data_IF_856635079419
#
_entry.id   IF_856635079419
#
_cell.length_a   1.000
_cell.length_b   1.000
_cell.length_c   1.000
_cell.angle_alpha   90.00
_cell.angle_beta   90.00
_cell.angle_gamma   90.00
#
_symmetry.space_group_name_H-M   'P 1'
#
loop_
_entity.id
_entity.type
_entity.pdbx_description
1 polymer ?
#
# COMPACT_ATOMS: atom_id res chain seq x y z
N UNK A 1 11.68 -22.02 32.77
CA UNK A 1 11.90 -21.20 31.51
C UNK A 1 12.03 -19.95 31.77
N UNK A 2 13.24 -19.12 30.97
CA UNK A 2 12.91 -17.66 31.09
C UNK A 2 11.91 -17.73 30.18
N UNK A 3 10.89 -16.13 30.26
CA UNK A 3 10.10 -15.76 29.46
C UNK A 3 10.73 -14.39 28.71
N UNK A 4 9.91 -14.03 27.82
CA UNK A 4 9.88 -12.73 26.77
C UNK A 4 9.53 -12.03 27.36
N UNK A 5 9.03 -11.77 28.72
CA UNK A 5 9.24 -10.40 29.16
C UNK A 5 10.37 -10.26 30.31
N UNK A 6 11.43 -11.59 30.57
CA UNK A 6 12.22 -11.24 31.52
C UNK A 6 13.29 -10.70 30.76
N UNK A 7 13.13 -10.45 28.91
CA UNK A 7 14.46 -9.64 28.68
C UNK A 7 14.30 -8.09 28.99
N UNK A 8 15.13 -7.43 29.37
CA UNK A 8 15.44 -5.79 29.26
C UNK A 8 14.37 -5.51 27.72
N UNK A 9 13.78 -4.42 28.18
CA UNK A 9 12.94 -3.81 27.29
C UNK A 9 14.05 -2.96 25.73
N UNK A 10 14.74 -3.07 25.86
CA UNK A 10 15.79 -2.38 24.48
C UNK A 10 16.13 -3.77 24.01
N UNK A 11 16.49 -5.04 24.20
CA UNK A 11 16.60 -6.30 23.70
C UNK A 11 14.83 -6.93 23.03
N UNK A 12 13.94 -6.22 23.68
CA UNK A 12 12.36 -6.83 23.06
C UNK A 12 12.51 -5.95 22.43
N UNK A 13 12.46 -4.99 22.25
CA UNK A 13 12.64 -3.57 21.01
C UNK A 13 13.24 -3.99 19.63
N UNK A 14 14.77 -4.54 19.73
CA UNK A 14 15.08 -5.01 18.75
C UNK A 14 14.67 -5.89 18.09
N UNK A 15 13.94 -7.11 18.78
CA UNK A 15 13.23 -8.22 17.93
C UNK A 15 11.97 -8.13 17.89
N UNK A 16 10.82 -6.93 17.99
CA UNK A 16 9.87 -6.22 17.53
C UNK A 16 9.84 -5.81 16.25
N UNK A 17 10.93 -5.59 15.29
CA UNK A 17 11.20 -5.22 13.88
C UNK A 17 10.82 -6.25 12.90
N UNK A 18 11.59 -7.48 13.53
CA UNK A 18 11.51 -8.99 12.99
C UNK A 18 10.20 -10.08 12.93
N UNK A 19 9.29 -9.13 13.90
CA UNK A 19 8.11 -10.02 13.89
C UNK A 19 6.80 -9.59 13.53
N UNK A 20 6.90 -8.27 12.38
CA UNK A 20 6.07 -7.59 12.48
C UNK A 20 6.75 -7.04 10.42
N UNK A 21 5.89 -7.17 9.62
CA UNK A 21 6.42 -6.26 8.72
C UNK A 21 4.90 -5.87 7.95
N UNK A 22 4.26 -4.43 7.87
CA UNK A 22 3.31 -3.66 7.50
C UNK A 22 3.47 -3.61 5.72
N UNK A 23 5.15 -4.13 5.15
CA UNK A 23 4.52 -3.89 3.64
C UNK A 23 4.34 -5.50 2.93
N UNK A 24 4.17 -6.40 4.11
CA UNK A 24 3.36 -7.81 3.55
C UNK A 24 2.38 -7.92 2.80
N UNK A 25 1.66 -6.44 2.70
CA UNK A 25 0.13 -6.44 2.33
C UNK A 25 0.43 -6.82 0.55
N UNK A 26 1.77 -6.29 0.22
CA UNK A 26 1.83 -6.54 -0.98
C UNK A 26 2.18 -7.92 -1.62
N UNK A 27 2.25 -9.26 -1.09
CA UNK A 27 1.54 -10.55 -1.21
C UNK A 27 -0.09 -10.62 -1.90
N UNK A 28 -0.49 -9.62 -1.26
CA UNK A 28 -1.84 -9.40 -1.49
C UNK A 28 -2.17 -8.81 -2.92
N UNK A 29 -1.02 -7.92 -3.22
CA UNK A 29 -1.20 -7.42 -4.89
C UNK A 29 -0.81 -8.46 -5.44
N UNK A 30 -0.03 -9.24 -5.43
CA UNK A 30 0.87 -9.89 -5.97
C UNK A 30 0.19 -11.75 -6.48
N UNK A 31 -0.66 -11.62 -5.48
CA UNK A 31 -1.93 -12.77 -5.71
C UNK A 31 -2.82 -12.17 -6.73
N UNK A 32 -3.73 -10.86 -6.37
CA UNK A 32 -4.19 -10.16 -7.50
C UNK A 32 -3.83 -9.84 -9.06
N UNK A 33 -2.50 -9.80 -9.27
CA UNK A 33 -1.80 -9.62 -10.35
C UNK A 33 -1.58 -11.24 -11.42
N UNK A 34 -0.81 -12.04 -10.24
CA UNK A 34 -1.03 -13.41 -11.07
C UNK A 34 -2.35 -14.11 -11.31
N UNK A 35 -3.75 -13.88 -10.37
CA UNK A 35 -4.74 -13.86 -11.06
C UNK A 35 -5.15 -13.21 -12.07
N UNK A 36 -5.32 -12.11 -12.72
CA UNK A 36 -5.74 -11.37 -13.33
C UNK A 36 -4.19 -11.91 -15.19
N UNK A 37 -3.57 -12.20 -14.86
CA UNK A 37 -2.58 -12.76 -15.58
C UNK A 37 -2.96 -14.16 -15.96
N UNK A 38 -3.29 -15.18 -15.12
CA UNK A 38 -3.67 -16.25 -15.50
C UNK A 38 -5.30 -16.13 -16.18
N UNK A 39 -6.04 -15.68 -16.13
CA UNK A 39 -7.32 -15.13 -16.52
C UNK A 39 -7.29 -14.64 -18.14
N UNK A 40 -5.99 -13.47 -17.93
CA UNK A 40 -5.62 -13.19 -19.59
C UNK A 40 -5.88 -14.06 -20.78
N UNK A 41 -4.45 -15.16 -19.78
CA UNK A 41 -3.79 -16.25 -20.79
C UNK A 41 -4.69 -17.32 -21.27
N UNK A 42 -5.66 -17.29 -20.33
CA UNK A 42 -6.84 -18.45 -20.56
C UNK A 42 -8.00 -18.12 -21.89
N UNK A 43 -7.92 -16.15 -21.79
CA UNK A 43 -8.94 -16.12 -22.39
C UNK A 43 -8.16 -16.02 -24.00
N UNK A 44 -6.76 -15.87 -24.21
CA UNK A 44 -5.78 -15.90 -25.63
C UNK A 44 -6.44 -17.17 -25.85
N UNK A 45 -6.11 -18.55 -25.12
CA UNK A 45 -6.20 -19.72 -25.65
C UNK A 45 -7.48 -20.39 -25.79
N UNK A 46 -8.59 -19.81 -25.47
CA UNK A 46 -9.46 -20.27 -25.63
C UNK A 46 -11.02 -19.66 -26.76
N UNK A 47 -10.11 -18.94 -27.61
CA UNK A 47 -11.00 -18.11 -28.48
C UNK A 47 -12.18 -17.45 -28.58
N UNK A 48 -12.27 -17.48 -26.81
CA UNK A 48 -13.88 -17.44 -26.37
C UNK A 48 -14.26 -15.95 -26.62
N UNK A 49 -15.81 -15.17 -26.86
CA UNK A 49 -16.09 -13.91 -26.86
C UNK A 49 -16.01 -14.07 -24.96
N UNK A 50 -15.29 -12.91 -24.69
CA UNK A 50 -15.39 -13.09 -23.21
C UNK A 50 -16.27 -13.02 -22.51
N UNK A 51 -17.21 -13.62 -21.76
CA UNK A 51 -18.36 -12.91 -20.17
C UNK A 51 -18.22 -11.98 -20.00
N UNK A 52 -18.71 -11.34 -19.58
CA UNK A 52 -18.91 -9.59 -19.05
C UNK A 52 -18.25 -9.43 -18.04
N UNK A 53 -17.55 -8.64 -17.65
CA UNK A 53 -16.51 -8.59 -16.39
C UNK A 53 -17.26 -8.54 -15.38
N UNK A 54 -18.77 -8.69 -15.25
CA UNK A 54 -19.81 -8.34 -14.22
C UNK A 54 -19.84 -9.70 -13.47
N UNK A 55 -19.47 -10.73 -14.36
CA UNK A 55 -19.64 -12.04 -14.18
C UNK A 55 -18.70 -12.93 -13.52
N UNK A 56 -17.33 -12.42 -13.36
CA UNK A 56 -16.19 -12.42 -12.94
C UNK A 56 -16.48 -12.56 -11.16
N UNK A 57 -16.15 -12.96 -9.94
CA UNK A 57 -16.08 -13.19 -8.99
C UNK A 57 -14.77 -12.15 -8.50
N UNK A 58 -15.45 -11.03 -7.41
CA UNK A 58 -14.56 -10.50 -6.85
C UNK A 58 -13.53 -11.17 -6.01
N UNK A 59 -11.76 -10.70 -6.21
CA UNK A 59 -11.24 -11.46 -5.46
C UNK A 59 -11.18 -10.63 -4.03
N UNK A 60 -11.51 -11.22 -2.94
CA UNK A 60 -11.23 -11.37 -1.63
C UNK A 60 -9.67 -11.40 -1.17
N UNK A 61 -8.96 -9.98 -0.61
CA UNK A 61 -7.70 -10.44 0.45
C UNK A 61 -8.64 -10.69 2.04
N UNK A 62 -8.41 -11.51 2.52
CA UNK A 62 -7.85 -11.98 4.17
C UNK A 62 -6.72 -10.81 4.68
N UNK A 63 -7.15 -9.53 5.69
CA UNK A 63 -5.97 -8.61 6.59
C UNK A 63 -5.62 -9.93 7.66
N UNK A 64 -4.39 -9.86 8.18
CA UNK A 64 -4.13 -11.05 8.91
C UNK A 64 -3.44 -9.91 10.19
N UNK A 65 -3.37 -10.25 11.38
CA UNK A 65 -3.01 -9.08 12.01
C UNK A 65 -1.47 -10.15 12.61
N UNK A 66 -0.04 -9.59 12.82
CA UNK A 66 0.66 -10.14 13.05
C UNK A 66 0.66 -10.57 14.88
N UNK A 67 0.97 -11.82 14.86
CA UNK A 67 0.68 -12.65 15.51
C UNK A 67 1.27 -12.23 17.22
N UNK A 68 2.69 -10.96 16.88
CA UNK A 68 3.08 -10.69 18.22
C UNK A 68 2.54 -9.89 18.99
N UNK A 69 1.60 -8.60 18.02
CA UNK A 69 -0.03 -8.14 18.55
C UNK A 69 -0.96 -8.88 19.30
N UNK A 70 -1.10 -10.27 19.50
CA UNK A 70 -2.02 -10.98 19.93
C UNK A 70 -1.28 -11.62 21.07
N UNK A 71 -0.26 -11.47 21.61
CA UNK A 71 0.06 -12.72 23.08
C UNK A 71 -0.46 -11.67 23.80
N UNK A 72 0.07 -10.62 24.25
CA UNK A 72 -0.15 -9.50 25.88
C UNK A 72 -0.19 -8.03 25.23
N UNK A 73 -1.01 -7.73 26.34
CA UNK A 73 -1.41 -6.05 26.15
C UNK A 73 0.15 -5.30 26.06
N UNK A 74 0.62 -5.84 27.31
CA UNK A 74 2.39 -4.86 27.21
C UNK A 74 2.94 -5.68 26.10
N UNK A 75 3.26 -6.59 25.69
CA UNK A 75 4.07 -6.84 24.21
C UNK A 75 3.53 -6.02 22.71
N UNK A 76 1.92 -6.09 22.88
CA UNK A 76 1.01 -5.11 22.21
C UNK A 76 1.75 -3.70 21.67
N UNK A 77 1.35 -3.21 23.01
CA UNK A 77 1.99 -1.75 22.93
C UNK A 77 3.48 -1.28 23.07
N UNK A 78 4.33 -2.11 23.28
CA UNK A 78 5.47 -1.98 22.48
C UNK A 78 5.76 -2.38 21.51
N UNK A 79 5.43 -2.92 21.41
CA UNK A 79 5.06 -3.49 19.63
C UNK A 79 4.91 -2.50 18.76
N UNK A 80 3.56 -2.30 19.40
CA UNK A 80 2.71 -1.26 18.05
C UNK A 80 3.70 0.35 18.13
N UNK A 81 4.05 0.50 19.42
CA UNK A 81 5.25 1.53 19.19
C UNK A 81 6.43 1.64 18.18
N UNK A 82 6.73 0.49 18.03
CA UNK A 82 7.96 0.36 17.00
C UNK A 82 7.41 0.17 15.49
N UNK A 83 6.12 -0.66 15.75
CA UNK A 83 5.75 -0.84 14.08
C UNK A 83 5.24 0.42 13.70
N UNK A 84 4.95 1.50 13.99
CA UNK A 84 4.68 2.59 13.29
C UNK A 84 5.67 3.18 13.37
N UNK A 85 6.88 3.22 13.37
CA UNK A 85 8.30 3.81 13.31
C UNK A 85 8.59 3.24 11.97
N UNK A 86 8.33 1.46 11.56
CA UNK A 86 9.30 0.49 10.45
C UNK A 86 8.25 1.45 8.95
N UNK A 87 8.85 2.14 8.10
CA UNK A 87 8.35 2.77 6.86
C UNK A 87 7.57 1.75 6.21
N UNK A 88 6.61 2.09 5.67
CA UNK A 88 5.81 1.38 4.52
C UNK A 88 5.59 2.26 2.92
N UNK A 89 6.25 1.36 2.26
CA UNK A 89 6.18 1.63 0.94
C UNK A 89 4.63 1.08 0.56
N UNK A 90 4.04 2.31 -0.07
CA UNK A 90 2.88 2.45 -0.69
C UNK A 90 3.00 2.16 -2.62
N UNK A 91 2.35 1.56 -2.95
CA UNK A 91 1.94 1.23 -4.25
C UNK A 91 0.61 1.45 -4.39
N UNK A 92 0.52 2.22 -6.10
CA UNK A 92 -1.06 1.88 -6.50
C UNK A 92 -1.82 0.58 -6.79
N UNK A 93 -2.76 0.29 -6.10
CA UNK A 93 -3.35 -1.05 -5.83
C UNK A 93 -3.85 -1.56 -7.29
N UNK A 94 -3.47 -2.51 -7.67
CA UNK A 94 -3.70 -3.36 -8.42
C UNK A 94 -4.87 -2.87 -9.26
N UNK A 95 -5.13 -3.01 -10.36
CA UNK A 95 -5.86 -2.74 -11.29
C UNK A 95 -6.60 -4.26 -11.25
N UNK A 96 -7.96 -4.13 -11.06
CA UNK A 96 -9.36 -5.64 -10.97
C UNK A 96 -9.52 -5.56 -12.38
N UNK A 97 -8.98 -6.08 -13.20
CA UNK A 97 -10.11 -6.35 -14.14
C UNK A 97 -11.33 -6.67 -14.05
N UNK A 98 -12.10 -7.02 -12.70
CA UNK A 98 -12.98 -7.79 -12.81
C UNK A 98 -14.47 -7.18 -11.55
N UNK A 99 -13.95 -5.87 -11.39
CA UNK A 99 -14.84 -5.35 -10.52
C UNK A 99 -15.59 -3.80 -11.29
N UNK A 100 -17.01 -3.86 -10.91
CA UNK A 100 -17.84 -2.41 -10.99
C UNK A 100 -17.16 -1.29 -9.83
N UNK A 101 -16.36 -2.04 -9.04
CA UNK A 101 -15.53 -1.04 -7.60
C UNK A 101 -14.07 -1.45 -7.52
N UNK A 102 -12.98 -0.43 -7.56
CA UNK A 102 -11.59 -0.40 -7.75
C UNK A 102 -11.56 -0.53 -6.23
N UNK A 103 -10.54 -1.57 -5.76
CA UNK A 103 -10.03 -1.64 -4.69
C UNK A 103 -9.58 -0.90 -3.83
N UNK A 104 -9.50 -0.62 -2.62
CA UNK A 104 -9.21 0.55 -1.78
C UNK A 104 -8.07 0.31 -1.16
N UNK A 105 -6.90 0.75 -0.66
CA UNK A 105 -5.82 0.39 0.22
C UNK A 105 -6.16 -0.04 1.77
N UNK A 106 -7.45 0.45 2.09
CA UNK A 106 -7.94 0.15 3.41
C UNK A 106 -8.32 -0.92 3.21
N UNK A 107 -8.18 -1.92 2.27
CA UNK A 107 -8.57 -3.43 2.10
C UNK A 107 -7.35 -3.85 2.53
N UNK A 108 -6.49 -3.68 2.39
CA UNK A 108 -5.11 -4.74 2.27
C UNK A 108 -4.60 -4.05 3.81
N UNK A 109 -4.54 -2.51 3.64
CA UNK A 109 -3.96 -2.12 5.54
C UNK A 109 -4.89 -1.64 6.08
N UNK A 110 -5.06 -1.49 7.49
CA UNK A 110 -5.66 -0.74 8.10
C UNK A 110 -5.46 0.40 8.42
N UNK A 111 -6.67 1.39 8.09
CA UNK A 111 -6.87 2.80 8.13
C UNK A 111 -5.98 3.52 9.30
N UNK A 112 -6.01 2.87 10.69
CA UNK A 112 -5.45 3.00 12.15
C UNK A 112 -4.16 2.92 11.65
N UNK A 113 -3.46 1.83 10.86
CA UNK A 113 -2.10 1.95 10.89
C UNK A 113 -1.86 2.74 10.02
N UNK A 114 -2.28 3.16 8.78
CA UNK A 114 -2.41 4.14 7.71
C UNK A 114 -1.79 5.64 8.30
N UNK A 115 -2.83 5.75 9.41
CA UNK A 115 -3.15 6.90 10.46
C UNK A 115 -1.92 7.20 11.08
N UNK A 116 -1.60 6.00 11.80
CA UNK A 116 -0.09 6.42 13.00
C UNK A 116 1.65 6.06 12.48
N UNK A 117 1.35 5.44 11.30
CA UNK A 117 2.15 5.32 10.46
C UNK A 117 3.17 6.70 10.19
N UNK A 118 4.61 6.59 10.94
CA UNK A 118 5.96 8.26 10.90
C UNK A 118 6.58 8.40 9.72
N UNK A 119 6.39 7.05 9.29
CA UNK A 119 7.34 7.09 7.58
C UNK A 119 7.04 6.60 6.78
N UNK A 120 6.52 7.02 5.38
CA UNK A 120 5.72 6.58 4.40
C UNK A 120 6.65 6.78 2.47
N UNK A 121 6.49 5.71 2.33
CA UNK A 121 6.93 6.06 1.01
C UNK A 121 5.95 5.72 -0.08
N UNK A 122 5.26 6.77 -1.20
CA UNK A 122 5.05 6.65 -2.07
C UNK A 122 5.09 6.75 -3.79
N UNK A 123 5.07 5.31 -4.32
CA UNK A 123 5.68 5.27 -5.51
C UNK A 123 4.68 5.04 -6.20
N UNK A 124 4.60 6.39 -7.71
CA UNK A 124 3.48 7.06 -7.78
C UNK A 124 4.16 6.33 -9.82
N UNK A 125 3.91 4.66 -10.15
CA UNK A 125 4.48 4.76 -11.40
C UNK A 125 3.29 5.48 -12.92
N UNK A 126 1.60 5.06 -12.01
CA UNK A 126 1.10 6.13 -12.97
C UNK A 126 -0.23 6.51 -11.60
N UNK A 127 -0.26 7.33 -11.30
CA UNK A 127 -1.10 8.01 -10.21
C UNK A 127 -2.43 7.89 -10.43
N UNK A 128 -3.33 6.68 -10.06
CA UNK A 128 -4.71 7.04 -9.93
C UNK A 128 -5.39 7.59 -8.54
N UNK A 129 -6.11 8.69 -9.95
CA UNK A 129 -6.97 9.79 -8.47
C UNK A 129 -7.39 9.34 -7.24
N UNK A 130 -7.80 8.18 -7.15
CA UNK A 130 -8.74 7.66 -5.99
C UNK A 130 -7.67 7.11 -5.29
N UNK A 131 -6.60 6.78 -5.60
CA UNK A 131 -5.21 5.79 -4.25
C UNK A 131 -4.83 6.92 -3.81
N UNK A 132 -4.55 8.25 -4.65
CA UNK A 132 -3.62 9.12 -3.65
C UNK A 132 -4.73 9.90 -2.85
N UNK A 133 -6.08 9.99 -3.36
CA UNK A 133 -6.82 10.55 -2.82
C UNK A 133 -7.56 9.91 -1.70
N UNK A 134 -7.68 8.83 -1.50
CA UNK A 134 -7.94 7.87 -0.15
C UNK A 134 -6.98 7.97 0.41
N UNK A 135 -5.59 7.73 0.24
CA UNK A 135 -4.72 8.00 1.02
C UNK A 135 -4.29 9.38 1.84
N UNK A 136 -4.70 10.18 1.29
CA UNK A 136 -4.81 11.86 1.48
C UNK A 136 -6.38 11.89 2.43
N UNK A 137 -6.98 11.51 2.46
CA UNK A 137 -8.27 11.87 2.99
C UNK A 137 -8.10 10.76 4.65
N UNK A 138 -6.97 9.81 4.30
CA UNK A 138 -7.23 8.72 5.26
C UNK A 138 -6.02 9.58 6.40
N UNK A 139 -4.97 10.03 5.88
CA UNK A 139 -4.35 11.03 6.97
C UNK A 139 -4.33 12.34 7.06
N UNK A 140 -5.63 12.76 6.43
CA UNK A 140 -6.25 14.19 6.75
C UNK A 140 -6.61 13.99 8.47
N UNK A 141 -7.34 12.90 8.83
CA UNK A 141 -8.31 12.37 9.83
C UNK A 141 -7.81 11.87 11.09
N UNK A 142 -6.14 11.92 11.09
CA UNK A 142 -5.41 11.99 12.05
C UNK A 142 -3.84 11.70 11.47
N UNK A 143 -2.99 12.19 10.71
CA UNK A 143 -1.77 12.39 10.96
C UNK A 143 -0.60 12.35 11.97
N UNK A 144 0.15 11.59 12.05
CA UNK A 144 1.16 11.09 12.61
C UNK A 144 2.32 11.05 11.90
N UNK A 145 2.21 11.27 10.46
CA UNK A 145 3.39 11.07 9.80
C UNK A 145 4.29 12.18 9.88
N UNK A 146 5.77 11.71 10.00
CA UNK A 146 6.80 12.92 10.38
C UNK A 146 7.38 12.70 8.72
N UNK A 147 7.65 12.27 7.16
CA UNK A 147 8.06 11.91 6.17
C UNK A 147 7.54 11.34 5.62
N UNK A 148 6.80 12.06 4.19
CA UNK A 148 6.29 11.18 3.04
C UNK A 148 7.05 11.53 1.73
N UNK A 149 7.53 9.97 1.29
CA UNK A 149 8.73 10.28 0.79
C UNK A 149 7.91 9.80 -0.99
N UNK A 150 7.79 10.77 -1.51
CA UNK A 150 7.07 10.37 -3.22
C UNK A 150 7.78 10.39 -4.40
N UNK A 151 8.21 9.51 -5.09
CA UNK A 151 9.03 8.59 -5.96
C UNK A 151 8.01 8.52 -7.18
N UNK A 152 8.81 9.28 -8.65
CA UNK A 152 7.79 9.28 -9.68
C UNK A 152 9.15 9.04 -11.01
N UNK A 153 8.66 8.36 -11.95
CA UNK A 153 9.56 8.63 -12.87
C UNK A 153 10.23 9.76 -13.90
N UNK A 154 11.31 9.36 -14.18
CA UNK A 154 11.87 10.46 -15.28
C UNK A 154 11.23 10.89 -16.41
N UNK A 155 11.16 11.99 -16.28
CA UNK A 155 10.08 12.47 -17.93
C UNK A 155 9.24 12.35 -18.08
N UNK A 156 8.27 12.27 -17.12
CA UNK A 156 6.94 12.19 -17.27
C UNK A 156 6.34 13.39 -17.25
N UNK A 157 5.07 13.60 -18.45
CA UNK A 157 4.46 15.23 -18.66
C UNK A 157 3.78 15.35 -17.06
N UNK A 158 3.70 15.79 -16.18
CA UNK A 158 3.12 16.23 -14.85
C UNK A 158 2.11 17.01 -15.41
N UNK A 159 1.91 17.91 -16.10
CA UNK A 159 0.81 18.74 -17.23
C UNK A 159 -0.69 17.67 -17.45
N UNK A 160 -0.11 16.80 -17.39
CA UNK A 160 -1.06 15.28 -17.92
C UNK A 160 -2.63 16.12 -16.61
N UNK A 161 -3.92 15.60 -16.83
CA UNK A 161 -4.83 16.18 -16.14
C UNK A 161 -4.24 15.47 -14.90
N UNK A 162 -3.97 13.73 -14.96
CA UNK A 162 -4.12 12.69 -14.36
C UNK A 162 -3.13 12.59 -12.82
N UNK A 163 -1.86 13.94 -13.77
CA UNK A 163 -0.92 13.95 -12.36
C UNK A 163 -1.02 15.04 -12.18
N UNK A 164 -2.11 16.12 -12.46
CA UNK A 164 -2.01 17.68 -12.41
C UNK A 164 -3.11 17.56 -11.02
N UNK A 165 -4.35 16.79 -10.95
CA UNK A 165 -4.93 16.37 -9.59
C UNK A 165 -4.40 16.16 -8.38
N UNK A 166 -3.42 14.86 -8.67
CA UNK A 166 -2.68 14.16 -7.49
C UNK A 166 -1.51 15.01 -7.27
N UNK A 167 -0.70 15.52 -7.67
CA UNK A 167 0.57 16.63 -7.63
C UNK A 167 -0.18 18.23 -6.66
N UNK A 168 -0.97 18.77 -6.91
CA UNK A 168 -1.75 19.79 -6.62
C UNK A 168 -2.55 19.45 -5.35
N UNK A 169 -3.01 18.30 -5.10
CA UNK A 169 -3.12 17.54 -3.97
C UNK A 169 -2.69 17.28 -2.36
N UNK A 170 -1.24 16.38 -3.20
CA UNK A 170 -0.12 16.30 -2.51
C UNK A 170 0.62 17.58 -1.91
N UNK A 171 0.56 18.80 -2.75
CA UNK A 171 0.95 20.13 -2.99
C UNK A 171 0.51 20.38 -1.53
N UNK A 172 -0.88 20.64 -1.59
CA UNK A 172 -2.08 21.03 -0.29
C UNK A 172 -1.60 20.19 0.35
N UNK A 173 -1.60 19.28 1.08
CA UNK A 173 -1.18 18.19 1.70
C UNK A 173 0.19 18.23 2.35
N UNK A 174 1.36 18.90 1.79
CA UNK A 174 2.78 19.52 2.03
C UNK A 174 2.57 20.20 3.34
N UNK A 175 1.44 21.20 3.40
CA UNK A 175 1.14 22.65 4.28
C UNK A 175 1.00 21.96 5.95
N UNK A 176 0.94 20.42 5.90
CA UNK A 176 0.53 19.65 6.91
C UNK A 176 1.45 18.30 7.74
N UNK A 177 2.07 17.97 6.25
CA UNK A 177 3.31 16.87 6.82
C UNK A 177 4.17 17.28 5.85
N UNK A 178 5.49 16.75 6.02
CA UNK A 178 6.96 16.97 5.36
C UNK A 178 6.60 16.26 3.81
N UNK A 179 6.40 16.49 2.74
CA UNK A 179 6.34 15.27 1.90
C UNK A 179 7.61 15.88 0.79
N UNK A 180 8.51 14.50 0.55
CA UNK A 180 9.49 15.47 -0.39
C UNK A 180 9.36 14.47 -1.50
N UNK A 181 9.34 14.98 -2.66
CA UNK A 181 9.61 14.28 -4.08
C UNK A 181 10.63 14.31 -5.02
N UNK A 182 10.60 12.90 -4.92
CA UNK A 182 11.96 12.49 -6.00
C UNK A 182 11.77 11.73 -7.59
N UNK A 183 12.61 12.08 -7.84
CA UNK A 183 12.45 11.45 -9.67
C UNK A 183 13.44 10.82 -9.65
N UNK A 184 13.15 9.30 -10.52
CA UNK A 184 13.88 8.21 -10.16
C UNK A 184 13.38 7.78 -11.21
N UNK A 185 14.56 6.96 -12.14
CA UNK A 185 14.52 5.87 -13.44
C UNK A 185 14.06 4.73 -12.32
N UNK A 186 12.39 4.45 -12.36
CA UNK A 186 11.74 3.78 -11.83
C UNK A 186 11.66 2.33 -13.41
N UNK A 187 12.05 1.16 -12.95
CA UNK A 187 11.46 0.11 -13.78
C UNK A 187 10.03 0.89 -14.43
N UNK A 188 9.89 0.55 -15.17
CA UNK A 188 8.23 0.97 -16.30
C UNK A 188 8.31 -0.74 -16.25
N UNK A 189 7.08 -1.10 -15.26
CA UNK A 189 6.29 -2.22 -15.57
C UNK A 189 6.09 -2.30 -16.67
N UNK A 190 6.13 -2.80 -17.52
CA UNK A 190 6.49 -3.23 -19.02
C UNK A 190 4.99 -3.19 -19.06
N UNK A 191 3.97 -2.33 -19.64
CA UNK A 191 2.74 -2.11 -19.95
C UNK A 191 2.45 -3.34 -20.42
N UNK A 192 0.86 -4.05 -19.52
CA UNK A 192 0.04 -4.64 -19.78
C UNK A 192 -1.22 -3.35 -20.05
N UNK A 193 -0.87 -2.41 -20.69
CA UNK A 193 -2.22 -2.01 -21.73
C UNK A 193 -2.57 -3.04 -22.38
N UNK A 194 -3.28 -3.71 -22.32
CA UNK A 194 -3.85 -4.36 -23.43
C UNK A 194 -5.67 -3.72 -23.14
N UNK A 195 -5.91 -3.14 -24.48
CA UNK A 195 -7.06 -2.82 -24.63
C UNK A 195 -8.58 -3.05 -23.74
#
# INVERSE_FOLDING_TARGET
>A
MPSFLDLPVEIRRMIYPYCMDPNEYKRGYDKIERHSKTLAEERISEGTVSDPDCLKPRIYITRTTPAVLLLNKQITAEALEILYKIPVELRGTPGTHFTMRQMGIAEFICEQLLQRIQYATLRLNRPHKSFVLTLLDIWGADNRLKRLDVYFPKGIDRTARRWAISENRLRTFSLVAPVYSHEVDMPSERILAFI
#
